data_IF_658425624752
#
_entry.id   IF_658425624752
#
_cell.length_a   1.000
_cell.length_b   1.000
_cell.length_c   1.000
_cell.angle_alpha   90.00
_cell.angle_beta   90.00
_cell.angle_gamma   90.00
#
_symmetry.space_group_name_H-M   'P 1'
#
loop_
_entity.id
_entity.type
_entity.pdbx_description
1 polymer ?
#
# COMPACT_ATOMS: atom_id res chain seq x y z
N UNK A 1 -9.67 -13.33 24.83
CA UNK A 1 -8.59 -13.02 23.89
C UNK A 1 -7.71 -12.90 24.38
N UNK A 2 -6.15 -13.43 25.06
CA UNK A 2 -5.59 -13.47 25.54
C UNK A 2 -4.73 -12.36 24.75
N UNK A 3 -4.61 -10.63 25.92
CA UNK A 3 -3.60 -9.82 25.35
C UNK A 3 -2.35 -10.65 25.84
N UNK A 4 -1.36 -11.08 24.89
CA UNK A 4 0.09 -11.40 25.14
C UNK A 4 0.66 -9.91 25.73
N UNK A 5 1.24 -10.40 26.51
CA UNK A 5 2.10 -9.40 27.81
C UNK A 5 3.14 -9.90 27.75
N UNK A 6 4.06 -8.74 26.53
CA UNK A 6 5.59 -9.16 26.71
C UNK A 6 6.18 -9.03 27.92
N UNK A 7 6.27 -8.10 28.75
CA UNK A 7 6.57 -8.33 29.81
C UNK A 7 6.48 -9.34 31.08
N UNK A 8 5.05 -9.95 31.08
CA UNK A 8 4.69 -10.60 32.00
C UNK A 8 5.79 -11.98 31.52
N UNK A 9 5.67 -12.67 30.16
CA UNK A 9 5.80 -13.66 30.02
C UNK A 9 7.69 -13.67 29.90
N UNK A 10 8.46 -12.75 29.72
CA UNK A 10 9.48 -12.26 30.09
C UNK A 10 9.67 -12.92 31.54
N UNK A 11 9.09 -12.34 32.27
CA UNK A 11 8.79 -12.82 34.20
C UNK A 11 8.64 -13.73 34.41
N UNK A 12 8.19 -14.29 33.97
CA UNK A 12 7.80 -16.26 34.03
C UNK A 12 8.45 -16.62 33.99
N UNK A 13 9.48 -16.79 33.34
CA UNK A 13 11.15 -17.52 32.83
C UNK A 13 12.21 -17.17 33.78
N UNK A 14 11.85 -16.17 33.99
CA UNK A 14 13.19 -15.58 35.32
C UNK A 14 13.02 -15.94 36.79
N UNK A 15 14.36 -15.97 37.37
CA UNK A 15 14.22 -15.93 39.05
C UNK A 15 14.27 -14.70 39.44
N UNK A 16 13.64 -14.51 41.01
CA UNK A 16 14.63 -13.72 41.66
C UNK A 16 13.30 -12.67 41.75
N UNK A 17 12.28 -12.55 40.62
CA UNK A 17 11.40 -11.47 40.19
C UNK A 17 11.38 -10.37 41.61
N UNK A 18 11.42 -9.25 41.64
CA UNK A 18 10.59 -8.50 42.39
C UNK A 18 10.11 -7.22 41.74
N UNK A 19 9.12 -6.55 42.05
CA UNK A 19 8.71 -5.70 41.32
C UNK A 19 9.13 -4.00 42.21
N UNK A 20 9.90 -2.68 41.19
CA UNK A 20 10.51 -2.24 41.63
C UNK A 20 10.12 -0.78 41.62
N UNK A 21 9.01 -0.43 40.62
CA UNK A 21 8.31 0.24 40.52
C UNK A 21 7.33 0.26 39.41
N UNK A 22 6.60 1.45 39.41
CA UNK A 22 5.19 0.63 38.29
C UNK A 22 5.58 0.87 36.47
N UNK A 23 5.20 -0.30 36.16
CA UNK A 23 5.91 -1.41 35.06
C UNK A 23 7.63 -1.13 34.99
N UNK A 24 8.13 -1.75 36.38
CA UNK A 24 9.70 -1.92 36.26
C UNK A 24 9.84 -3.35 37.51
N UNK A 25 11.04 -4.12 37.06
CA UNK A 25 10.69 -5.42 37.61
C UNK A 25 12.33 -5.33 37.70
N UNK A 26 13.20 -6.18 39.07
CA UNK A 26 14.50 -6.39 39.07
C UNK A 26 14.36 -7.98 39.01
N UNK A 27 15.25 -8.96 38.53
CA UNK A 27 14.96 -10.73 38.23
C UNK A 27 16.91 -10.67 38.45
N UNK A 28 17.07 -12.11 38.54
CA UNK A 28 18.46 -12.49 38.77
C UNK A 28 18.51 -12.90 37.01
N UNK A 29 20.01 -12.08 36.67
CA UNK A 29 20.00 -12.86 35.33
C UNK A 29 20.22 -13.90 34.93
N UNK A 30 19.79 -14.65 34.12
CA UNK A 30 20.01 -16.21 33.74
C UNK A 30 21.45 -16.31 32.98
N UNK A 31 22.55 -15.72 32.60
CA UNK A 31 23.51 -15.27 31.81
C UNK A 31 24.49 -15.50 32.83
N UNK A 32 24.79 -15.28 34.29
CA UNK A 32 25.45 -15.30 35.04
C UNK A 32 24.92 -15.43 36.10
N UNK A 33 26.00 -16.27 37.11
CA UNK A 33 25.32 -16.25 38.50
C UNK A 33 25.22 -15.28 39.02
N UNK A 34 24.15 -14.91 39.46
CA UNK A 34 23.64 -13.36 40.02
C UNK A 34 22.77 -13.54 41.48
N UNK A 35 23.24 -13.22 42.29
CA UNK A 35 22.89 -13.47 43.60
C UNK A 35 22.50 -11.99 43.77
N UNK A 36 22.26 -11.07 43.13
CA UNK A 36 21.62 -9.56 43.26
C UNK A 36 20.56 -8.88 42.72
N UNK A 37 19.93 -9.97 41.59
CA UNK A 37 18.72 -9.26 40.88
C UNK A 37 19.50 -8.24 39.71
N UNK A 38 20.64 -8.13 39.48
CA UNK A 38 21.18 -7.23 38.12
C UNK A 38 20.11 -6.79 37.02
N UNK A 39 19.35 -8.21 36.75
CA UNK A 39 18.53 -7.64 35.52
C UNK A 39 17.82 -6.59 35.71
N UNK A 40 17.62 -5.91 35.20
CA UNK A 40 16.36 -4.94 35.21
C UNK A 40 15.48 -5.05 34.03
N UNK A 41 13.81 -5.51 34.38
CA UNK A 41 12.69 -5.62 33.15
C UNK A 41 12.03 -4.80 33.27
N UNK A 42 11.39 -3.98 32.39
CA UNK A 42 10.17 -3.01 32.21
C UNK A 42 9.50 -3.14 31.21
N UNK A 43 8.24 -2.29 31.32
CA UNK A 43 7.60 -1.81 29.98
C UNK A 43 8.28 -0.39 29.35
N UNK A 44 8.25 -0.42 28.39
CA UNK A 44 8.42 1.06 27.58
C UNK A 44 7.22 1.27 26.87
N UNK A 45 6.65 2.40 26.50
CA UNK A 45 5.70 3.30 26.32
C UNK A 45 4.67 2.42 25.28
N UNK A 46 5.34 1.59 24.19
CA UNK A 46 4.63 1.14 23.28
C UNK A 46 4.25 -0.26 23.73
N UNK A 47 4.58 -0.53 24.82
CA UNK A 47 3.98 -1.91 25.38
C UNK A 47 5.10 -3.13 25.06
N UNK A 48 6.50 -2.68 24.67
CA UNK A 48 7.37 -3.51 24.43
C UNK A 48 8.41 -3.86 25.70
N UNK A 49 8.57 -5.29 26.19
CA UNK A 49 9.65 -5.44 27.19
C UNK A 49 10.63 -5.24 26.67
N UNK A 50 11.37 -4.12 27.87
CA UNK A 50 12.81 -4.12 27.84
C UNK A 50 13.60 -4.60 29.44
N UNK A 51 14.60 -4.93 28.73
CA UNK A 51 15.65 -6.10 29.51
C UNK A 51 17.24 -5.39 29.35
N UNK A 52 17.41 -4.86 30.35
CA UNK A 52 19.23 -4.01 30.75
C UNK A 52 19.89 -5.26 32.16
N UNK A 53 20.68 -5.62 31.65
CA UNK A 53 21.78 -6.63 32.88
C UNK A 53 22.96 -5.15 33.16
N UNK A 54 22.62 -4.81 34.23
CA UNK A 54 23.66 -4.03 35.32
C UNK A 54 25.20 -4.37 34.70
N UNK A 55 25.07 -6.25 34.96
CA UNK A 55 26.78 -6.71 35.24
C UNK A 55 27.27 -6.75 33.52
N UNK A 56 26.17 -6.29 32.74
CA UNK A 56 26.80 -6.14 30.83
C UNK A 56 26.16 -7.18 30.26
N UNK A 57 25.88 -8.13 30.84
CA UNK A 57 24.72 -9.04 29.57
C UNK A 57 24.62 -8.23 28.67
N UNK A 58 24.57 -9.01 26.95
CA UNK A 58 23.82 -8.23 26.23
C UNK A 58 22.26 -8.66 26.46
N UNK A 59 21.53 -7.77 25.65
CA UNK A 59 20.35 -8.78 25.37
C UNK A 59 20.25 -10.02 24.44
N UNK A 60 21.10 -10.14 23.58
CA UNK A 60 20.92 -11.08 23.04
C UNK A 60 21.23 -12.39 23.64
N UNK A 61 22.88 -12.00 24.60
CA UNK A 61 22.79 -13.66 25.35
C UNK A 61 21.64 -13.93 26.07
N UNK A 62 21.01 -12.85 27.06
CA UNK A 62 19.60 -13.15 28.39
C UNK A 62 18.77 -13.90 26.89
N UNK A 63 18.21 -13.21 26.15
CA UNK A 63 17.41 -14.05 24.94
C UNK A 63 17.59 -15.11 24.56
N UNK A 64 18.90 -15.83 24.45
CA UNK A 64 19.27 -16.70 23.87
C UNK A 64 19.16 -17.72 24.93
N UNK A 65 19.35 -17.66 26.46
CA UNK A 65 19.56 -18.59 27.32
C UNK A 65 18.04 -18.52 27.83
N UNK A 66 17.34 -18.00 27.54
CA UNK A 66 16.04 -17.67 28.11
C UNK A 66 14.76 -18.73 27.37
N UNK A 67 15.61 -18.69 26.01
CA UNK A 67 14.70 -19.39 24.47
C UNK A 67 13.54 -18.68 24.29
N UNK A 68 13.29 -17.18 24.28
CA UNK A 68 12.43 -16.71 23.64
C UNK A 68 13.14 -15.82 22.48
N UNK A 69 11.73 -16.23 21.13
CA UNK A 69 11.96 -14.99 20.06
C UNK A 69 12.07 -13.69 20.18
N UNK A 70 12.82 -12.71 19.42
CA UNK A 70 12.86 -11.31 19.69
C UNK A 70 11.39 -11.05 19.33
N UNK A 71 10.33 -11.47 18.62
CA UNK A 71 9.22 -11.31 19.17
C UNK A 71 8.40 -10.86 20.44
N UNK A 72 8.59 -11.74 21.24
CA UNK A 72 8.14 -11.93 22.44
C UNK A 72 8.58 -10.72 23.17
N UNK A 73 9.35 -9.93 23.00
CA UNK A 73 9.71 -8.25 23.30
C UNK A 73 8.56 -7.48 22.84
N UNK A 74 7.43 -7.77 21.90
CA UNK A 74 6.84 -6.59 21.29
C UNK A 74 5.62 -7.26 22.08
N UNK A 75 4.53 -6.33 22.41
CA UNK A 75 2.93 -6.74 22.24
C UNK A 75 2.92 -7.65 21.00
N UNK A 76 1.80 -8.83 21.19
CA UNK A 76 1.02 -9.16 20.27
C UNK A 76 0.34 -7.75 19.41
N UNK A 77 0.93 -8.05 18.14
CA UNK A 77 0.89 -6.71 17.37
C UNK A 77 -0.80 -7.00 16.86
N UNK A 78 -2.01 -6.16 17.46
CA UNK A 78 -3.07 -5.60 17.00
C UNK A 78 -2.59 -4.72 15.38
N UNK A 79 -1.14 -4.82 14.96
CA UNK A 79 -0.54 -3.62 14.12
C UNK A 79 0.12 -4.55 13.18
N UNK A 80 0.03 -5.98 13.05
CA UNK A 80 0.75 -6.57 11.95
C UNK A 80 -0.54 -6.20 10.93
N UNK A 81 0.18 -4.90 9.82
CA UNK A 81 -0.71 -4.66 8.91
C UNK A 81 -1.09 -6.21 8.35
N UNK A 82 -2.15 -6.61 7.82
CA UNK A 82 -2.53 -8.00 7.34
C UNK A 82 -1.63 -8.06 6.08
N UNK A 83 -1.25 -8.95 5.32
CA UNK A 83 -0.66 -9.13 4.46
C UNK A 83 -1.08 -8.47 3.12
N UNK A 84 -0.47 -7.23 2.67
CA UNK A 84 -1.17 -7.10 1.60
C UNK A 84 -1.18 -7.80 0.68
N UNK A 85 -2.41 -8.19 -0.29
CA UNK A 85 -2.79 -8.98 -1.10
C UNK A 85 -3.21 -8.00 -2.21
N UNK A 86 -3.03 -8.54 -3.24
CA UNK A 86 -3.68 -8.01 -5.10
C UNK A 86 -5.51 -8.17 -4.96
N UNK A 87 -6.16 -7.33 -5.53
CA UNK A 87 -7.57 -7.96 -5.30
C UNK A 87 -8.25 -7.41 -6.80
N UNK A 88 -7.16 -6.50 -7.35
CA UNK A 88 -7.31 -6.43 -9.02
C UNK A 88 -5.89 -6.03 -9.63
N UNK A 89 -6.08 -6.00 -10.83
CA UNK A 89 -4.75 -5.56 -11.54
C UNK A 89 -5.21 -4.88 -12.87
N UNK A 90 -5.42 -3.53 -13.74
CA UNK A 90 -5.56 -2.90 -14.78
C UNK A 90 -4.52 -2.82 -15.52
N UNK A 91 -4.36 -2.73 -16.74
CA UNK A 91 -3.66 -3.37 -17.98
C UNK A 91 -3.77 -2.14 -19.07
N UNK A 92 -2.40 -0.78 -18.78
CA UNK A 92 -2.09 0.23 -19.64
C UNK A 92 -1.41 -0.71 -20.90
N UNK A 93 -2.13 -0.64 -21.96
CA UNK A 93 -1.59 -1.31 -23.06
C UNK A 93 -1.20 -0.02 -23.90
N UNK A 94 -0.03 -0.38 -25.28
CA UNK A 94 -0.01 1.04 -26.36
C UNK A 94 -0.78 0.53 -27.37
N UNK A 95 -0.81 1.09 -27.98
CA UNK A 95 -1.52 1.28 -29.76
C UNK A 95 -1.78 -0.13 -30.34
N UNK A 96 -0.66 -0.91 -30.00
CA UNK A 96 -0.41 -1.96 -30.82
C UNK A 96 -1.34 -3.44 -29.84
N UNK A 97 -1.39 -3.17 -28.67
CA UNK A 97 -1.87 -4.24 -27.46
C UNK A 97 -0.73 -4.39 -26.73
N UNK A 98 0.46 -4.29 -26.60
CA UNK A 98 1.65 -4.60 -25.89
C UNK A 98 1.53 -3.72 -24.45
N UNK A 99 1.60 -4.52 -23.51
CA UNK A 99 2.01 -4.46 -22.06
C UNK A 99 2.70 -3.36 -21.91
N UNK A 100 2.66 -2.28 -21.30
CA UNK A 100 3.19 -0.80 -20.72
C UNK A 100 3.42 -1.12 -19.45
N UNK A 101 2.38 -0.63 -18.81
CA UNK A 101 2.44 -0.81 -17.07
C UNK A 101 0.80 -1.20 -16.99
N UNK A 102 0.80 -1.96 -15.07
CA UNK A 102 -0.45 -1.99 -14.82
C UNK A 102 -0.63 -0.89 -13.25
N UNK A 103 -1.95 -0.87 -13.40
CA UNK A 103 -2.42 -0.03 -11.99
C UNK A 103 -2.82 -1.44 -10.72
N UNK A 104 -2.67 -1.82 -9.90
CA UNK A 104 -2.79 -2.95 -8.94
C UNK A 104 -3.61 -2.03 -7.69
N UNK A 105 -4.40 -2.96 -7.82
CA UNK A 105 -5.70 -2.62 -6.18
C UNK A 105 -4.81 -3.56 -5.25
N UNK A 106 -4.87 -3.38 -4.34
CA UNK A 106 -4.61 -3.81 -3.00
C UNK A 106 -5.55 -4.18 -1.80
N UNK A 107 -5.55 -5.15 -1.34
CA UNK A 107 -6.70 -5.01 0.51
C UNK A 107 -5.18 -5.11 1.31
N UNK A 108 -5.28 -4.18 2.19
CA UNK A 108 -6.24 -3.08 2.64
C UNK A 108 -6.20 -1.90 1.64
N UNK A 109 -7.43 -1.58 1.15
CA UNK A 109 -7.03 -0.18 0.24
C UNK A 109 -5.71 0.22 -0.45
N UNK A 110 -5.44 0.11 -1.16
CA UNK A 110 -3.95 0.97 -1.55
C UNK A 110 -3.90 0.90 -3.33
N UNK A 111 -2.99 1.09 -4.15
CA UNK A 111 -3.32 1.27 -5.40
C UNK A 111 -1.65 1.92 -5.55
N UNK A 112 -1.41 0.92 -6.10
CA UNK A 112 0.52 0.40 -6.73
C UNK A 112 0.49 0.42 -8.45
N UNK A 113 1.63 0.91 -8.70
CA UNK A 113 1.80 0.83 -10.47
C UNK A 113 3.22 -0.12 -10.44
N UNK A 114 3.03 -1.03 -11.64
CA UNK A 114 4.61 -2.18 -11.75
C UNK A 114 4.09 -1.80 -13.66
N UNK A 115 5.68 -2.06 -13.96
CA UNK A 115 6.01 -2.60 -15.49
C UNK A 115 6.65 -4.16 -15.78
N UNK A 116 6.80 -4.66 -16.42
CA UNK A 116 7.15 -5.62 -17.12
C UNK A 116 8.12 -5.73 -16.72
N UNK A 117 9.32 -6.36 -16.25
CA UNK A 117 10.69 -6.36 -16.12
C UNK A 117 11.55 -6.87 -17.92
N UNK A 118 10.62 -7.50 -18.50
CA UNK A 118 11.27 -8.38 -19.16
C UNK A 118 11.17 -9.81 -19.53
N UNK A 119 11.35 -10.08 -18.44
CA UNK A 119 11.85 -11.67 -18.18
C UNK A 119 10.60 -12.60 -17.23
N UNK A 120 9.70 -11.80 -17.64
CA UNK A 120 8.29 -12.43 -16.77
C UNK A 120 8.56 -11.94 -14.93
N UNK A 121 8.87 -10.86 -14.39
CA UNK A 121 9.02 -10.62 -13.59
C UNK A 121 8.45 -8.78 -13.39
N UNK A 122 8.29 -8.04 -12.57
CA UNK A 122 7.55 -7.02 -12.01
C UNK A 122 8.36 -6.11 -11.61
N UNK A 123 8.97 -4.40 -11.83
CA UNK A 123 9.43 -3.31 -11.05
C UNK A 123 8.53 -2.61 -10.70
N UNK A 124 8.14 -2.31 -9.49
CA UNK A 124 6.90 -1.98 -8.77
C UNK A 124 7.12 -0.51 -8.83
N UNK A 125 7.43 0.08 -10.11
CA UNK A 125 7.48 1.65 -10.23
C UNK A 125 7.61 1.99 -11.83
N UNK A 126 7.06 2.87 -12.34
CA UNK A 126 6.94 3.29 -13.82
C UNK A 126 8.33 3.80 -14.39
N UNK A 127 8.84 4.48 -13.64
CA UNK A 127 10.06 5.06 -14.44
C UNK A 127 9.48 6.05 -15.46
N UNK A 128 10.12 5.62 -16.55
CA UNK A 128 9.78 6.65 -17.80
C UNK A 128 8.49 6.04 -18.96
N UNK A 129 8.06 4.72 -18.47
CA UNK A 129 7.19 4.04 -18.89
C UNK A 129 5.98 5.03 -19.46
N UNK A 130 5.39 5.26 -20.80
CA UNK A 130 4.58 6.03 -21.22
C UNK A 130 3.27 5.88 -20.12
N UNK A 131 2.63 6.89 -19.97
CA UNK A 131 1.28 6.74 -19.27
C UNK A 131 0.55 7.05 -20.79
N UNK A 132 -0.26 5.77 -20.83
CA UNK A 132 -2.20 5.83 -21.81
C UNK A 132 -2.96 6.35 -20.96
N UNK A 133 -4.30 6.25 -21.54
CA UNK A 133 -5.31 6.12 -21.27
C UNK A 133 -5.57 4.50 -21.60
N UNK A 134 -6.39 4.32 -20.07
CA UNK A 134 -6.82 2.77 -19.78
C UNK A 134 -7.63 1.93 -20.89
N UNK A 135 -7.61 1.13 -21.44
CA UNK A 135 -8.32 0.48 -22.71
C UNK A 135 -7.66 1.30 -23.87
N UNK A 136 -6.84 2.06 -23.93
CA UNK A 136 -6.46 2.85 -25.17
C UNK A 136 -6.75 1.73 -26.67
N UNK A 137 -6.34 0.20 -26.85
CA UNK A 137 -6.33 -0.45 -28.02
C UNK A 137 -7.36 -0.44 -28.17
N UNK A 138 -9.04 -0.57 -26.95
CA UNK A 138 -10.95 -0.45 -27.53
C UNK A 138 -10.89 1.00 -27.67
N UNK A 139 -10.20 1.94 -26.83
CA UNK A 139 -10.65 3.50 -27.84
C UNK A 139 -10.26 3.57 -29.16
N UNK A 140 -9.17 2.99 -29.40
CA UNK A 140 -9.01 3.20 -31.10
C UNK A 140 -9.23 2.63 -32.21
N UNK A 141 -10.06 0.71 -31.71
CA UNK A 141 -11.28 0.14 -32.47
C UNK A 141 -12.39 0.77 -31.96
N UNK A 142 -13.00 1.02 -31.06
CA UNK A 142 -14.10 2.11 -30.99
C UNK A 142 -15.02 2.69 -32.01
N UNK A 143 -15.76 2.76 -32.96
CA UNK A 143 -16.71 3.39 -33.62
C UNK A 143 -16.59 4.82 -33.58
N UNK A 144 -16.19 5.70 -33.97
CA UNK A 144 -15.88 7.09 -33.80
C UNK A 144 -17.54 8.16 -33.88
N UNK A 145 -18.41 7.35 -33.91
CA UNK A 145 -19.72 7.95 -33.35
C UNK A 145 -20.24 7.97 -32.06
N UNK A 146 -19.78 7.03 -31.48
CA UNK A 146 -19.54 6.59 -29.97
C UNK A 146 -19.16 7.56 -29.44
N UNK A 147 -19.85 8.27 -28.06
CA UNK A 147 -19.37 9.25 -27.08
C UNK A 147 -18.47 7.95 -26.18
N UNK A 148 -16.98 8.33 -25.88
CA UNK A 148 -15.79 8.37 -25.14
C UNK A 148 -16.48 8.71 -23.58
N UNK A 149 -16.35 8.13 -22.64
CA UNK A 149 -16.60 8.35 -21.31
C UNK A 149 -15.35 8.44 -20.68
N UNK A 150 -14.71 9.19 -20.02
CA UNK A 150 -13.92 9.08 -19.10
C UNK A 150 -14.66 9.36 -17.82
N UNK A 151 -13.86 8.58 -16.79
CA UNK A 151 -14.61 8.40 -15.51
C UNK A 151 -13.07 8.64 -14.79
N UNK A 152 -13.05 8.82 -13.79
CA UNK A 152 -11.68 8.70 -12.22
C UNK A 152 -11.08 7.50 -12.17
N UNK A 153 -11.60 6.35 -12.25
CA UNK A 153 -10.27 5.32 -12.17
C UNK A 153 -11.38 3.94 -12.96
N UNK A 154 -10.32 2.61 -13.34
CA UNK A 154 -10.20 2.03 -13.89
C UNK A 154 -11.63 1.02 -13.24
N UNK A 155 -11.86 0.74 -12.20
CA UNK A 155 -13.26 0.26 -12.11
C UNK A 155 -14.36 0.56 -12.53
N UNK A 156 -14.73 1.91 -12.68
CA UNK A 156 -16.04 2.55 -12.82
C UNK A 156 -15.85 2.59 -14.46
N UNK A 157 -14.44 2.66 -15.36
CA UNK A 157 -14.37 2.39 -16.51
C UNK A 157 -15.17 0.53 -16.86
N UNK A 158 -14.39 -0.04 -16.37
CA UNK A 158 -14.93 -1.32 -16.18
C UNK A 158 -16.23 -1.56 -16.07
N UNK A 159 -17.16 -0.90 -15.01
CA UNK A 159 -18.68 -1.27 -15.00
C UNK A 159 -19.58 -0.88 -16.26
N UNK A 160 -19.02 0.88 -16.92
CA UNK A 160 -19.48 1.29 -17.94
C UNK A 160 -19.01 0.34 -19.21
N UNK A 161 -17.78 -0.09 -19.06
CA UNK A 161 -18.00 -1.07 -20.51
C UNK A 161 -18.47 -2.05 -20.56
N UNK A 162 -18.60 -2.46 -19.40
CA UNK A 162 -19.24 -3.92 -18.78
C UNK A 162 -21.16 -3.72 -19.67
N UNK A 163 -21.19 -2.63 -19.68
CA UNK A 163 -22.88 -1.88 -20.50
C UNK A 163 -22.72 -1.57 -21.66
N UNK A 164 -21.78 -2.01 -22.03
CA UNK A 164 -21.46 -1.76 -23.44
C UNK A 164 -21.17 -0.41 -23.66
N UNK A 165 -20.84 0.19 -22.84
CA UNK A 165 -20.42 1.99 -23.39
C UNK A 165 -18.92 2.03 -23.41
N UNK A 166 -18.42 2.78 -24.46
CA UNK A 166 -16.90 2.97 -24.46
C UNK A 166 -16.38 3.59 -23.55
N UNK A 167 -15.53 3.18 -22.22
CA UNK A 167 -15.36 3.91 -21.26
C UNK A 167 -13.66 3.60 -20.72
N UNK A 168 -13.00 4.94 -20.26
CA UNK A 168 -11.73 5.12 -19.97
C UNK A 168 -11.04 6.29 -18.56
N UNK A 169 -10.29 5.88 -18.51
CA UNK A 169 -9.46 6.72 -17.27
C UNK A 169 -7.97 7.33 -17.71
N UNK A 170 -7.83 8.13 -16.85
CA UNK A 170 -6.37 8.36 -16.85
C UNK A 170 -5.31 7.68 -15.97
N UNK A 171 -4.33 7.13 -15.86
CA UNK A 171 -3.76 6.71 -14.77
C UNK A 171 -3.83 7.60 -13.08
N UNK A 172 -3.62 6.65 -11.84
CA UNK A 172 -3.06 7.63 -10.90
C UNK A 172 -3.97 8.51 -10.44
N UNK A 173 -5.38 8.33 -10.92
CA UNK A 173 -6.94 8.88 -10.28
C UNK A 173 -6.77 10.37 -11.04
N UNK A 174 -7.59 11.01 -10.10
CA UNK A 174 -7.78 12.53 -9.90
C UNK A 174 -6.58 13.58 -10.08
N UNK A 175 -6.31 14.24 -10.99
CA UNK A 175 -5.55 15.52 -10.88
C UNK A 175 -3.93 15.30 -11.52
N UNK A 176 -4.11 14.06 -12.31
CA UNK A 176 -2.97 13.49 -13.10
C UNK A 176 -3.59 13.47 -14.24
N UNK A 177 -3.97 14.12 -15.08
CA UNK A 177 -4.22 13.76 -16.58
C UNK A 177 -2.70 14.26 -17.11
N UNK A 178 -2.24 15.63 -16.51
CA UNK A 178 -1.42 16.20 -17.46
C UNK A 178 0.21 15.25 -17.34
N UNK A 179 -0.02 13.81 -16.92
CA UNK A 179 0.86 12.61 -16.84
C UNK A 179 0.67 12.07 -18.31
N UNK A 180 -0.09 12.18 -18.99
CA UNK A 180 -0.96 11.28 -20.28
C UNK A 180 0.86 11.68 -20.86
N UNK A 181 1.38 10.69 -21.50
CA UNK A 181 2.21 10.90 -22.63
C UNK A 181 1.49 11.31 -24.17
N UNK A 182 0.39 11.07 -24.37
CA UNK A 182 -1.02 11.13 -25.44
C UNK A 182 -1.93 10.79 -25.07
N UNK A 183 -3.02 11.87 -25.43
CA UNK A 183 -4.38 11.79 -25.12
C UNK A 183 -5.13 12.05 -26.81
N UNK A 184 -4.38 12.31 -27.82
CA UNK A 184 -4.71 12.41 -29.24
C UNK A 184 -6.05 11.11 -29.87
N UNK A 185 -6.00 10.23 -28.88
CA UNK A 185 -7.28 9.33 -29.66
C UNK A 185 -8.73 9.86 -29.39
N UNK A 186 -8.11 10.94 -28.53
CA UNK A 186 -9.63 11.95 -27.74
C UNK A 186 -10.51 13.20 -29.45
N UNK A 187 -9.12 13.25 -29.57
CA UNK A 187 -9.02 14.73 -30.93
C UNK A 187 -9.92 14.42 -31.65
N UNK A 188 -11.17 14.90 -32.36
CA UNK A 188 -12.56 15.05 -32.69
C UNK A 188 -13.11 13.87 -32.34
N UNK A 189 -13.43 13.28 -31.25
CA UNK A 189 -14.14 12.23 -30.50
C UNK A 189 -15.09 13.45 -29.70
N UNK A 190 -16.19 12.88 -29.48
CA UNK A 190 -17.62 13.38 -28.44
C UNK A 190 -17.02 13.06 -27.38
N UNK A 191 -16.62 13.27 -26.20
CA UNK A 191 -16.23 12.83 -24.78
C UNK A 191 -17.30 13.34 -23.47
N UNK A 192 -17.43 12.50 -22.80
CA UNK A 192 -18.42 12.58 -21.78
C UNK A 192 -17.55 12.63 -20.13
N UNK A 193 -17.92 13.36 -19.32
CA UNK A 193 -17.29 12.81 -18.28
C UNK A 193 -17.81 13.02 -17.03
N UNK A 194 -17.60 12.31 -16.22
CA UNK A 194 -18.45 11.75 -15.25
C UNK A 194 -17.63 12.07 -13.97
N UNK A 195 -17.21 12.88 -13.06
CA UNK A 195 -16.40 12.66 -11.65
C UNK A 195 -17.27 12.04 -11.02
N UNK A 196 -16.53 11.80 -9.44
CA UNK A 196 -16.91 11.45 -8.24
C UNK A 196 -17.47 12.50 -8.52
N UNK A 197 -18.50 12.39 -7.35
CA UNK A 197 -19.12 13.41 -6.55
C UNK A 197 -18.52 13.82 -5.48
N UNK A 198 -17.69 14.76 -5.21
CA UNK A 198 -16.83 15.82 -4.21
C UNK A 198 -15.61 16.32 -5.28
N UNK A 199 -15.37 17.25 -4.35
CA UNK A 199 -14.68 18.33 -4.80
C UNK A 199 -13.68 18.12 -5.68
N UNK A 200 -12.48 17.10 -5.15
CA UNK A 200 -11.48 16.82 -6.46
C UNK A 200 -11.89 16.46 -7.07
N UNK A 201 -13.12 15.61 -7.20
CA UNK A 201 -13.55 14.84 -9.19
C UNK A 201 -14.25 16.06 -10.01
N UNK A 202 -15.02 17.02 -9.28
CA UNK A 202 -15.18 18.30 -9.52
C UNK A 202 -13.91 19.09 -10.69
N UNK A 203 -13.12 18.98 -9.63
CA UNK A 203 -11.85 19.91 -10.24
C UNK A 203 -10.78 18.92 -11.32
N UNK A 204 -10.78 17.69 -11.40
CA UNK A 204 -10.57 16.95 -12.44
C UNK A 204 -11.09 16.54 -13.04
N UNK A 205 -12.25 16.70 -13.73
CA UNK A 205 -13.69 16.65 -14.51
C UNK A 205 -13.26 18.15 -15.15
N UNK A 206 -12.95 19.52 -14.50
CA UNK A 206 -12.61 20.69 -15.15
C UNK A 206 -11.40 20.72 -16.26
N UNK A 207 -10.69 19.89 -15.20
CA UNK A 207 -8.95 20.10 -16.07
C UNK A 207 -9.39 18.76 -17.28
N UNK A 208 -9.97 18.00 -16.93
CA UNK A 208 -9.93 17.51 -18.02
C UNK A 208 -10.62 17.88 -19.43
N UNK A 209 -12.07 18.62 -18.93
CA UNK A 209 -12.97 19.47 -20.18
C UNK A 209 -11.51 20.40 -20.78
N UNK A 210 -11.13 21.28 -19.85
CA UNK A 210 -10.19 22.84 -20.28
C UNK A 210 -9.15 22.14 -21.26
N UNK A 211 -8.54 20.91 -20.88
CA UNK A 211 -7.52 20.18 -22.00
C UNK A 211 -8.00 19.39 -23.23
N UNK A 212 -9.08 18.91 -23.10
CA UNK A 212 -9.83 18.72 -24.15
C UNK A 212 -10.58 19.73 -25.07
N UNK A 213 -10.92 20.95 -24.93
CA UNK A 213 -11.24 21.94 -25.53
C UNK A 213 -10.60 22.50 -26.82
N UNK A 214 -11.06 22.07 -27.68
CA UNK A 214 -11.18 22.79 -29.07
C UNK A 214 -10.15 21.60 -29.62
N UNK A 215 -10.05 20.57 -28.98
CA UNK A 215 -9.36 19.25 -29.55
C UNK A 215 -10.37 17.99 -29.91
N UNK A 216 -11.07 17.85 -28.78
CA UNK A 216 -12.30 17.18 -28.90
C UNK A 216 -13.51 17.73 -29.56
N UNK A 217 -14.41 17.14 -30.51
CA UNK A 217 -15.12 17.33 -31.27
C UNK A 217 -16.57 18.11 -29.95
N UNK A 218 -16.97 17.66 -29.23
CA UNK A 218 -17.78 17.84 -28.07
C UNK A 218 -17.33 17.21 -26.66
N UNK A 219 -17.75 18.18 -25.59
CA UNK A 219 -16.97 17.56 -24.01
C UNK A 219 -18.14 18.13 -23.45
#
# INVERSE_FOLDING_TARGET
MNTHNPVQDILSRLEGVKSTGQNQWQARCPVHDDQHASLSVGCGKDGRALVYCQAGCSTFEIRRVLDIPWSAFFPADSTAKSPSRIVATYDYRDAAGELLFQTVRMEPKDFRQRRPDGNGGWIWELGDTPRVLYRLPELLKADPAKWIIIVEGEKDADNLTSLGLVATCNPMGAGKWHKLSDDSVLHGRRVAIIPDKDEPGRKHAQDVADRLAGKAAEV
#
